data_IF_388869102465
#
_entry.id   IF_388869102465
#
_cell.length_a   1.000
_cell.length_b   1.000
_cell.length_c   1.000
_cell.angle_alpha   90.00
_cell.angle_beta   90.00
_cell.angle_gamma   90.00
#
_symmetry.space_group_name_H-M   'P 1'
#
loop_
_entity.id
_entity.type
_entity.pdbx_description
1 polymer ?
#
# COMPACT_ATOMS: atom_id res chain seq x y z
N UNK A 1 5.51 16.14 -17.98
CA UNK A 1 5.52 14.66 -18.19
C UNK A 1 3.75 14.38 -18.72
N UNK A 2 3.89 13.19 -19.79
CA UNK A 2 3.06 12.52 -20.60
C UNK A 2 1.95 12.04 -19.44
N UNK A 3 0.33 12.18 -19.69
CA UNK A 3 -0.66 12.06 -18.45
C UNK A 3 -1.67 10.93 -19.35
N UNK A 4 -1.87 9.75 -19.14
CA UNK A 4 -3.15 8.95 -19.86
C UNK A 4 -3.72 8.25 -18.67
N UNK A 5 -5.13 8.78 -18.62
CA UNK A 5 -6.49 8.34 -17.75
C UNK A 5 -6.94 7.12 -18.28
N UNK A 6 -7.25 6.29 -18.01
CA UNK A 6 -8.07 4.85 -18.49
C UNK A 6 -8.36 3.81 -17.31
N UNK A 7 -9.14 2.77 -17.80
CA UNK A 7 -9.36 1.92 -16.79
C UNK A 7 -8.49 0.51 -17.49
N UNK A 8 -8.47 -0.03 -16.29
CA UNK A 8 -7.89 -1.82 -16.53
C UNK A 8 -9.10 -2.68 -15.65
N UNK A 9 -10.11 -3.31 -16.56
CA UNK A 9 -10.53 -3.85 -15.74
C UNK A 9 -11.74 -3.49 -15.07
N UNK A 10 -12.23 -2.30 -15.34
CA UNK A 10 -12.96 -1.51 -14.55
C UNK A 10 -12.54 -0.40 -13.67
N UNK A 11 -11.02 -0.64 -13.62
CA UNK A 11 -10.05 0.15 -12.39
C UNK A 11 -9.73 1.13 -12.94
N UNK A 12 -10.03 2.27 -12.38
CA UNK A 12 -9.43 3.45 -12.77
C UNK A 12 -8.32 4.00 -12.52
N UNK A 13 -7.69 4.22 -13.52
CA UNK A 13 -5.94 3.82 -13.80
C UNK A 13 -5.35 5.37 -13.96
N UNK A 14 -4.25 5.31 -14.12
CA UNK A 14 -3.44 6.95 -14.35
C UNK A 14 -2.09 6.03 -14.77
N UNK A 15 -1.43 6.74 -16.17
CA UNK A 15 0.30 6.53 -16.33
C UNK A 15 0.76 7.28 -16.51
N UNK A 16 1.80 7.37 -16.22
CA UNK A 16 2.55 9.23 -16.15
C UNK A 16 4.14 9.08 -17.27
N UNK A 17 4.21 9.83 -17.87
CA UNK A 17 6.06 9.44 -18.12
C UNK A 17 5.86 9.32 -19.49
N UNK A 18 6.78 9.56 -20.64
CA UNK A 18 7.56 8.62 -21.53
C UNK A 18 7.47 7.35 -22.04
N UNK A 19 7.40 6.92 -22.85
CA UNK A 19 7.17 5.25 -23.17
C UNK A 19 8.68 4.86 -22.50
N UNK A 20 9.05 3.58 -21.97
CA UNK A 20 10.12 3.19 -20.68
C UNK A 20 9.46 1.45 -20.75
N UNK A 21 10.87 1.18 -20.74
CA UNK A 21 10.62 -0.91 -20.57
C UNK A 21 10.24 -0.55 -18.81
N UNK A 22 10.60 -0.03 -17.93
CA UNK A 22 10.61 0.12 -16.74
C UNK A 22 9.46 0.61 -16.26
N UNK A 23 8.35 0.08 -15.45
CA UNK A 23 7.38 0.91 -14.27
C UNK A 23 7.88 0.58 -12.84
N UNK A 24 6.81 1.99 -12.52
CA UNK A 24 6.39 1.80 -11.44
C UNK A 24 4.85 1.46 -11.01
N UNK A 25 4.39 0.48 -10.22
CA UNK A 25 3.11 0.26 -9.87
C UNK A 25 3.32 1.06 -8.66
N UNK A 26 2.17 2.24 -8.72
CA UNK A 26 2.40 2.76 -7.53
C UNK A 26 0.56 2.83 -6.95
N UNK A 27 0.58 2.52 -5.48
CA UNK A 27 -0.68 2.00 -4.66
C UNK A 27 -0.67 2.69 -3.64
N UNK A 28 -1.53 3.60 -3.75
CA UNK A 28 -2.20 4.75 -2.55
C UNK A 28 -2.56 4.17 -1.04
N UNK A 29 -2.44 5.05 -0.21
CA UNK A 29 -2.85 4.67 1.36
C UNK A 29 -4.79 4.79 1.28
N UNK A 30 -5.02 4.54 2.47
CA UNK A 30 -5.66 4.90 2.87
C UNK A 30 -6.52 6.26 2.86
N UNK A 31 -7.38 6.77 1.99
CA UNK A 31 -7.94 8.14 2.06
C UNK A 31 -7.29 8.87 0.60
N UNK A 32 -6.21 7.98 -0.02
CA UNK A 32 -5.37 8.22 -1.18
C UNK A 32 -6.37 8.12 -2.36
N UNK A 33 -5.50 8.64 -3.51
CA UNK A 33 -6.08 8.02 -4.93
C UNK A 33 -4.85 8.32 -6.01
N UNK A 34 -5.09 7.74 -6.72
CA UNK A 34 -4.07 7.17 -8.25
C UNK A 34 -3.43 8.72 -8.60
N UNK A 35 -3.59 10.27 -8.28
CA UNK A 35 -3.12 11.34 -8.63
C UNK A 35 -2.37 11.42 -7.27
N UNK A 36 -2.13 11.07 -6.49
CA UNK A 36 -1.10 10.91 -5.47
C UNK A 36 0.54 10.81 -6.32
N UNK A 37 0.18 9.98 -7.05
CA UNK A 37 1.25 8.83 -7.77
C UNK A 37 2.01 10.54 -8.47
N UNK A 38 1.38 11.48 -8.93
CA UNK A 38 2.09 12.80 -9.66
C UNK A 38 3.23 13.03 -9.08
N UNK A 39 3.31 13.23 -7.65
CA UNK A 39 4.34 13.72 -7.06
C UNK A 39 5.23 12.48 -6.87
N UNK A 40 5.23 11.52 -7.00
CA UNK A 40 6.68 10.52 -7.10
C UNK A 40 6.72 10.62 -8.17
N UNK A 41 5.61 10.28 -9.53
CA UNK A 41 6.58 10.14 -11.24
C UNK A 41 7.39 11.57 -11.55
N UNK A 42 7.45 12.80 -10.22
CA UNK A 42 8.38 13.74 -10.66
C UNK A 42 10.13 13.65 -10.14
N UNK A 43 10.23 12.34 -9.62
CA UNK A 43 11.00 11.49 -9.46
C UNK A 43 11.23 10.42 -10.54
N UNK A 44 10.36 9.66 -10.28
CA UNK A 44 10.41 8.25 -11.10
C UNK A 44 10.78 8.64 -12.44
N UNK A 45 10.35 9.30 -12.86
CA UNK A 45 10.27 9.66 -14.51
C UNK A 45 11.68 9.73 -14.73
N UNK A 46 12.37 11.38 -14.63
CA UNK A 46 13.53 11.25 -14.70
C UNK A 46 14.43 10.73 -14.90
N UNK A 47 14.38 9.32 -13.45
CA UNK A 47 15.20 8.06 -13.57
C UNK A 47 14.58 7.03 -14.59
N UNK A 48 14.10 7.38 -15.84
CA UNK A 48 13.46 6.21 -16.62
C UNK A 48 12.75 5.29 -16.54
N UNK A 49 11.70 5.55 -15.39
CA UNK A 49 10.09 5.14 -15.25
C UNK A 49 8.97 5.65 -15.77
N UNK A 50 7.91 5.11 -16.16
CA UNK A 50 7.10 4.73 -16.35
C UNK A 50 6.14 5.04 -14.91
N UNK A 51 5.17 5.80 -14.11
CA UNK A 51 4.49 5.52 -13.29
C UNK A 51 3.10 5.14 -13.35
N UNK A 52 2.46 3.82 -13.11
CA UNK A 52 0.99 3.42 -13.32
C UNK A 52 0.29 3.74 -11.90
N UNK A 53 -0.41 4.12 -11.89
CA UNK A 53 -1.11 4.20 -10.79
C UNK A 53 -2.63 3.86 -10.61
N UNK A 54 -3.65 3.31 -9.59
CA UNK A 54 -4.42 2.94 -9.68
C UNK A 54 -5.51 3.16 -8.51
N UNK A 55 -7.02 4.10 -8.61
CA UNK A 55 -7.73 4.21 -7.50
C UNK A 55 -8.12 2.40 -7.02
N UNK A 56 -7.60 2.34 -5.29
CA UNK A 56 -8.36 1.53 -5.05
C UNK A 56 -9.56 1.64 -4.41
N UNK A 57 -10.88 0.44 -3.90
CA UNK A 57 -12.17 0.38 -3.53
C UNK A 57 -12.30 1.54 -2.85
N UNK A 58 -13.87 2.20 -2.99
CA UNK A 58 -13.83 2.87 -1.93
C UNK A 58 -12.66 4.52 -2.19
N UNK A 59 -12.16 4.38 -2.83
CA UNK A 59 -11.01 5.80 -3.28
C UNK A 59 -10.88 6.24 -4.49
N UNK A 60 -10.66 7.78 -4.86
CA UNK A 60 -10.50 8.32 -5.83
C UNK A 60 -12.07 8.61 -6.44
N UNK A 61 -11.96 8.00 -7.89
CA UNK A 61 -12.86 8.00 -8.96
C UNK A 61 -13.98 6.63 -8.80
N UNK A 62 -13.92 6.15 -7.49
CA UNK A 62 -14.60 4.69 -7.07
C UNK A 62 -15.05 4.93 -6.19
N UNK A 63 -14.96 6.54 -5.26
CA UNK A 63 -15.99 6.84 -4.04
C UNK A 63 -17.39 7.29 -4.40
N UNK A 64 -18.06 5.81 -3.53
CA UNK A 64 -19.56 6.00 -3.84
C UNK A 64 -19.84 5.00 -4.66
N UNK A 65 -18.96 3.90 -5.63
CA UNK A 65 -19.20 2.68 -5.87
C UNK A 65 -19.67 1.42 -5.08
N UNK A 66 -19.68 0.03 -5.41
CA UNK A 66 -20.60 -0.81 -4.65
C UNK A 66 -19.35 -1.28 -3.79
N UNK A 67 -18.50 -1.54 -4.60
CA UNK A 67 -17.11 -1.98 -4.80
C UNK A 67 -16.31 -1.67 -3.01
N UNK A 68 -16.50 -2.61 -2.11
CA UNK A 68 -15.98 -1.99 -0.62
C UNK A 68 -13.73 -2.62 -0.37
N UNK A 69 -13.46 -1.52 -0.27
CA UNK A 69 -11.99 -1.91 0.42
C UNK A 69 -11.80 -3.19 1.24
N UNK A 70 -12.40 -4.42 0.79
CA UNK A 70 -11.82 -6.06 1.16
C UNK A 70 -10.95 -6.36 1.04
N UNK A 71 -10.06 -6.93 1.49
CA UNK A 71 -8.98 -8.02 0.99
C UNK A 71 -9.33 -8.93 -0.04
N UNK A 72 -10.38 -9.29 -0.03
CA UNK A 72 -11.13 -10.36 -1.43
C UNK A 72 -11.18 -9.48 -2.77
N UNK A 73 -11.86 -8.18 -2.52
CA UNK A 73 -12.27 -7.59 -3.66
C UNK A 73 -10.78 -6.92 -4.10
N UNK A 74 -9.88 -6.33 -3.12
CA UNK A 74 -8.61 -5.59 -3.72
C UNK A 74 -7.37 -6.73 -3.78
N UNK A 75 -7.77 -7.55 -3.61
CA UNK A 75 -6.44 -8.38 -3.70
C UNK A 75 -6.26 -8.89 -5.45
N UNK A 76 -7.27 -9.50 -5.57
CA UNK A 76 -7.66 -10.22 -7.43
C UNK A 76 -7.86 -8.67 -8.38
N UNK A 77 -7.73 -7.74 -7.94
CA UNK A 77 -7.92 -6.36 -8.60
C UNK A 77 -6.05 -5.79 -8.48
N UNK A 78 -5.86 -5.54 -7.92
CA UNK A 78 -4.27 -5.73 -7.64
C UNK A 78 -3.77 -6.59 -8.81
N UNK A 79 -3.92 -8.01 -8.33
CA UNK A 79 -3.26 -8.80 -9.55
C UNK A 79 -3.49 -8.55 -10.58
N UNK A 80 -4.68 -8.51 -11.01
CA UNK A 80 -5.22 -7.83 -12.40
C UNK A 80 -4.30 -6.78 -13.13
N UNK A 81 -4.65 -5.78 -12.54
CA UNK A 81 -3.56 -4.51 -12.54
C UNK A 81 -1.37 -4.95 -12.99
N UNK A 82 -1.56 -5.88 -11.88
CA UNK A 82 -0.01 -6.24 -12.08
C UNK A 82 -0.20 -7.18 -13.53
N UNK A 83 -0.75 -7.76 -13.78
CA UNK A 83 -0.95 -9.02 -14.97
C UNK A 83 -1.39 -7.90 -16.57
N UNK A 84 -1.78 -6.53 -16.53
CA UNK A 84 -1.34 -5.69 -17.50
C UNK A 84 -0.29 -5.23 -17.55
N UNK A 85 -0.09 -5.04 -16.32
CA UNK A 85 1.89 -4.18 -16.34
C UNK A 85 2.64 -5.24 -16.83
N UNK A 86 2.89 -6.46 -16.59
CA UNK A 86 3.97 -7.39 -16.85
C UNK A 86 3.57 -7.97 -18.22
N UNK A 87 2.60 -7.66 -18.56
CA UNK A 87 2.26 -7.81 -20.30
C UNK A 87 3.16 -6.28 -21.23
N UNK A 88 3.20 -5.48 -20.79
CA UNK A 88 3.64 -3.99 -21.38
C UNK A 88 5.22 -3.69 -21.06
N UNK A 89 5.61 -3.71 -19.46
CA UNK A 89 6.76 -3.50 -19.63
C UNK A 89 7.63 -4.90 -18.87
N UNK A 90 9.14 -4.42 -19.12
CA UNK A 90 10.14 -5.67 -18.74
C UNK A 90 9.94 -5.30 -17.43
N UNK A 91 10.07 -4.75 -16.82
CA UNK A 91 10.46 -4.47 -14.99
C UNK A 91 9.04 -3.33 -14.77
N UNK A 92 8.99 -4.17 -13.76
CA UNK A 92 7.81 -3.94 -12.99
C UNK A 92 8.25 -3.94 -11.33
N UNK A 93 8.49 -2.17 -10.78
CA UNK A 93 8.72 -2.27 -9.10
C UNK A 93 6.97 -1.74 -8.61
N UNK A 94 7.46 -1.71 -7.50
CA UNK A 94 6.25 -0.97 -6.36
C UNK A 94 6.74 0.20 -5.90
N UNK A 95 5.68 0.87 -5.71
CA UNK A 95 5.54 2.18 -4.41
C UNK A 95 4.47 1.76 -4.10
N UNK A 96 4.54 1.73 -2.85
CA UNK A 96 3.20 1.56 -1.85
C UNK A 96 2.90 2.29 -0.73
N UNK A 97 2.23 2.87 -0.02
CA UNK A 97 1.71 3.12 1.25
C UNK A 97 0.63 2.22 1.99
N UNK A 98 1.28 2.79 3.23
CA UNK A 98 0.16 2.10 4.66
C UNK A 98 -0.43 0.71 4.00
N UNK A 99 -2.22 0.68 4.45
CA UNK A 99 -2.58 -0.93 3.52
C UNK A 99 -2.61 -0.75 2.35
N UNK A 100 -2.55 0.12 1.38
CA UNK A 100 -1.95 -0.01 -0.18
C UNK A 100 -0.71 -0.87 -0.27
N UNK A 101 0.48 -0.84 0.58
CA UNK A 101 1.64 -1.63 0.79
C UNK A 101 0.96 -2.93 1.20
N UNK A 102 0.11 -3.38 2.21
CA UNK A 102 0.13 -4.51 2.91
C UNK A 102 -0.96 -5.28 1.61
N UNK A 103 -1.83 -5.21 1.72
CA UNK A 103 -2.82 -5.41 0.03
C UNK A 103 -1.93 -5.63 -1.26
N UNK A 104 -0.61 -4.70 -1.68
CA UNK A 104 0.23 -4.93 -2.45
C UNK A 104 0.76 -6.22 -2.27
N UNK A 105 1.44 -6.19 -0.98
CA UNK A 105 2.06 -7.34 -0.84
C UNK A 105 1.30 -8.23 -0.67
N UNK A 106 -0.34 -8.77 -0.03
CA UNK A 106 -1.11 -10.13 -0.23
C UNK A 106 -1.47 -10.34 -1.83
N UNK A 107 -1.16 -9.28 -3.04
CA UNK A 107 -1.21 -9.40 -4.23
C UNK A 107 -0.37 -10.30 -4.94
N UNK A 108 0.73 -9.30 -4.51
CA UNK A 108 2.54 -9.93 -5.21
C UNK A 108 3.07 -10.45 -4.77
N UNK A 109 3.17 -10.91 -3.82
CA UNK A 109 4.28 -11.52 -2.84
C UNK A 109 4.94 -12.86 -3.60
N UNK A 110 4.09 -13.68 -5.14
CA UNK A 110 4.17 -14.54 -5.45
C UNK A 110 4.63 -14.23 -7.10
N UNK A 111 4.60 -12.93 -7.46
CA UNK A 111 4.85 -12.36 -8.50
C UNK A 111 6.09 -12.11 -8.79
N UNK A 112 7.06 -11.72 -10.03
CA UNK A 112 8.05 -10.70 -10.45
C UNK A 112 8.11 -9.68 -10.22
N UNK A 113 8.82 -8.92 -9.06
CA UNK A 113 8.84 -7.57 -9.08
C UNK A 113 10.26 -7.44 -9.09
N UNK A 114 10.50 -6.16 -9.82
CA UNK A 114 12.37 -6.11 -9.29
C UNK A 114 12.74 -5.54 -7.80
N UNK A 115 11.96 -4.32 -7.54
CA UNK A 115 11.85 -3.72 -6.21
C UNK A 115 10.54 -3.42 -5.68
N UNK A 116 10.28 -2.90 -4.31
CA UNK A 116 9.39 -2.45 -3.78
C UNK A 116 10.40 -1.02 -3.03
N UNK A 117 9.53 -0.11 -2.72
CA UNK A 117 9.56 1.03 -2.19
C UNK A 117 8.78 1.00 -1.35
N UNK A 118 8.53 0.51 0.40
CA UNK A 118 7.09 0.91 0.63
C UNK A 118 7.29 1.86 2.09
N UNK A 119 6.02 2.90 1.76
CA UNK A 119 5.88 3.88 2.78
C UNK A 119 4.67 3.56 4.07
N UNK A 120 5.55 3.89 5.53
CA UNK A 120 4.83 3.64 6.57
C UNK A 120 3.90 2.38 6.38
N UNK A 121 4.30 1.28 5.46
CA UNK A 121 3.54 0.13 5.51
C UNK A 121 2.96 -0.46 6.65
N UNK A 122 1.66 -0.77 6.25
CA UNK A 122 0.96 -2.11 7.21
C UNK A 122 1.35 -3.25 6.78
N UNK A 123 2.72 -3.77 7.74
CA UNK A 123 3.14 -5.12 7.51
C UNK A 123 2.52 -6.32 8.19
N UNK A 124 1.75 -6.37 9.68
CA UNK A 124 0.74 -7.19 9.88
C UNK A 124 -0.30 -6.73 10.35
N UNK A 125 -1.49 -7.20 9.13
CA UNK A 125 -2.75 -7.20 9.79
C UNK A 125 -3.43 -6.98 10.52
N UNK A 126 -3.22 -8.58 11.24
CA UNK A 126 -3.63 -9.24 12.52
C UNK A 126 -3.41 -8.21 13.17
N UNK A 127 -1.92 -7.89 13.77
CA UNK A 127 -1.65 -6.87 14.84
C UNK A 127 -2.13 -5.96 14.89
N UNK A 128 -2.78 -4.75 13.87
CA UNK A 128 -3.59 -3.45 13.76
C UNK A 128 -4.81 -3.85 14.12
N UNK A 129 -5.42 -4.98 13.95
CA UNK A 129 -7.39 -4.69 13.60
C UNK A 129 -7.24 -5.57 15.10
N UNK A 130 -6.01 -6.47 16.05
CA UNK A 130 -6.20 -6.37 17.24
C UNK A 130 -6.04 -5.41 18.30
N UNK A 131 -5.14 -4.28 17.57
CA UNK A 131 -5.36 -2.95 18.33
C UNK A 131 -6.22 -1.71 18.31
N UNK A 132 -6.75 -2.26 17.09
CA UNK A 132 -7.94 -1.44 16.90
C UNK A 132 -9.58 -2.20 17.76
N UNK A 133 -9.59 -3.54 17.88
CA UNK A 133 -10.17 -4.08 18.70
C UNK A 133 -9.97 -3.71 20.18
N UNK A 134 -8.42 -3.01 20.35
CA UNK A 134 -8.57 -2.96 22.04
C UNK A 134 -8.56 -1.72 22.03
N UNK A 135 -8.97 -0.69 21.21
CA UNK A 135 -9.22 0.72 20.97
C UNK A 135 -10.65 0.92 21.20
N UNK A 136 -11.32 0.13 20.91
CA UNK A 136 -13.11 -0.23 20.84
C UNK A 136 -13.37 -1.02 21.66
N UNK A 137 -12.66 -1.42 22.89
CA UNK A 137 -13.37 -2.06 23.94
C UNK A 137 -13.75 -3.45 23.42
N UNK A 138 -13.73 -3.91 22.17
CA UNK A 138 -14.43 -5.11 21.66
C UNK A 138 -13.28 -6.20 21.95
N UNK A 139 -13.89 -7.45 22.25
CA UNK A 139 -13.42 -8.84 22.06
C UNK A 139 -13.52 -9.68 20.68
N UNK A 140 -13.05 -10.74 20.44
CA UNK A 140 -12.79 -11.61 19.69
C UNK A 140 -14.18 -12.15 19.48
N UNK A 141 -14.71 -12.79 20.83
CA UNK A 141 -16.23 -13.09 20.86
C UNK A 141 -17.10 -12.35 20.45
N UNK A 142 -16.96 -11.15 20.68
CA UNK A 142 -18.09 -10.27 20.62
C UNK A 142 -18.12 -9.84 19.06
N UNK A 143 -16.92 -9.69 18.53
CA UNK A 143 -16.40 -9.63 16.77
C UNK A 143 -17.37 -10.52 16.08
N UNK A 144 -16.67 -11.82 16.71
CA UNK A 144 -17.50 -13.15 15.97
C UNK A 144 -18.81 -12.85 16.13
N UNK A 145 -19.57 -13.13 17.62
CA UNK A 145 -21.16 -12.89 17.87
C UNK A 145 -21.96 -12.08 16.63
N UNK A 146 -21.27 -10.42 16.27
CA UNK A 146 -22.31 -9.53 15.39
C UNK A 146 -21.09 -9.52 14.32
N UNK A 147 -20.67 -9.85 13.71
CA UNK A 147 -19.81 -10.11 12.30
C UNK A 147 -19.00 -8.55 11.87
N UNK A 148 -19.79 -7.75 12.28
CA UNK A 148 -19.38 -6.30 12.44
C UNK A 148 -19.82 -5.19 13.07
N UNK A 149 -18.19 -4.37 13.68
CA UNK A 149 -18.62 -3.82 14.64
C UNK A 149 -18.07 -2.18 14.55
N UNK A 150 -19.14 -1.05 13.99
CA UNK A 150 -17.93 0.19 13.95
C UNK A 150 -18.33 0.31 14.97
N UNK A 151 -17.03 1.70 14.79
CA UNK A 151 -15.97 1.92 15.87
C UNK A 151 -16.19 3.43 15.92
N UNK A 152 -15.62 4.22 17.10
CA UNK A 152 -16.02 5.58 17.30
C UNK A 152 -14.85 6.45 16.41
N UNK A 153 -14.00 6.01 15.73
CA UNK A 153 -12.36 6.50 15.03
C UNK A 153 -12.89 6.39 13.73
N UNK A 154 -13.80 5.71 13.16
CA UNK A 154 -14.63 5.52 11.85
C UNK A 154 -14.16 4.80 10.73
N UNK A 155 -13.60 3.16 11.30
CA UNK A 155 -13.61 2.11 11.10
C UNK A 155 -14.74 1.14 11.48
N UNK A 156 -14.54 0.24 10.51
CA UNK A 156 -15.82 -0.88 10.68
C UNK A 156 -14.71 -2.27 11.36
N UNK A 157 -14.48 -2.63 12.34
CA UNK A 157 -13.95 -3.85 12.75
C UNK A 157 -14.89 -5.02 11.92
N UNK A 158 -14.30 -6.26 11.24
CA UNK A 158 -15.05 -6.85 10.78
C UNK A 158 -14.70 -8.19 10.89
N UNK A 159 -15.16 -9.39 11.17
CA UNK A 159 -15.10 -10.82 11.27
C UNK A 159 -14.47 -11.60 10.39
N UNK A 160 -15.00 -11.40 9.40
CA UNK A 160 -14.37 -12.17 7.89
C UNK A 160 -13.13 -11.44 7.65
N UNK A 161 -13.06 -10.00 7.98
CA UNK A 161 -11.69 -9.74 7.38
C UNK A 161 -10.52 -10.14 8.48
N UNK A 162 -11.26 -9.98 9.41
CA UNK A 162 -9.94 -11.15 10.89
C UNK A 162 -9.83 -11.96 10.09
N UNK A 163 -10.38 -12.87 9.82
CA UNK A 163 -10.43 -14.48 9.57
C UNK A 163 -9.76 -14.95 8.10
N UNK A 164 -10.24 -13.48 7.08
CA UNK A 164 -9.44 -13.43 5.52
C UNK A 164 -7.59 -13.46 6.18
N UNK A 165 -7.66 -12.04 6.94
CA UNK A 165 -6.21 -11.92 7.34
C UNK A 165 -5.04 -13.42 8.14
N UNK A 166 -5.78 -13.95 8.93
CA UNK A 166 -5.60 -15.39 9.60
C UNK A 166 -4.98 -16.44 8.61
N UNK A 167 -6.03 -17.02 7.99
CA UNK A 167 -5.87 -17.72 6.90
C UNK A 167 -4.63 -17.49 5.56
N UNK A 168 -4.05 -15.87 5.42
CA UNK A 168 -3.17 -15.25 3.80
C UNK A 168 -2.07 -14.96 4.62
N UNK A 169 -1.15 -15.47 5.18
CA UNK A 169 -0.13 -14.99 5.68
C UNK A 169 0.82 -14.27 4.83
N UNK A 170 1.91 -13.04 4.88
CA UNK A 170 2.37 -12.15 3.92
C UNK A 170 3.55 -13.42 3.62
N UNK A 171 3.98 -13.52 2.82
CA UNK A 171 5.62 -14.32 2.52
C UNK A 171 6.63 -13.60 2.17
N UNK A 172 6.63 -12.17 2.12
CA UNK A 172 7.53 -11.40 1.11
C UNK A 172 9.30 -11.53 0.92
N UNK A 173 9.50 -11.81 -0.41
CA UNK A 173 10.78 -11.88 -0.73
C UNK A 173 11.04 -11.23 -1.37
N UNK A 174 10.49 -9.97 -1.94
CA UNK A 174 11.19 -8.89 -2.67
C UNK A 174 11.86 -7.95 -2.37
N UNK A 175 13.36 -7.64 -2.97
CA UNK A 175 13.80 -6.52 -2.58
C UNK A 175 13.15 -5.16 -2.21
N UNK A 176 13.39 -4.81 -0.98
CA UNK A 176 12.19 -3.78 -0.74
C UNK A 176 13.31 -2.46 0.86
N UNK A 177 12.96 -1.31 0.16
CA UNK A 177 13.53 -0.37 1.13
C UNK A 177 12.01 -0.11 1.53
N UNK A 178 12.18 0.31 3.02
CA UNK A 178 11.26 0.53 4.15
C UNK A 178 11.18 2.34 4.43
N UNK A 179 10.44 3.12 4.17
CA UNK A 179 10.93 4.30 5.19
C UNK A 179 9.79 4.09 6.43
N UNK A 180 9.82 4.59 7.24
CA UNK A 180 9.25 4.41 8.28
C UNK A 180 9.00 6.04 9.68
N UNK A 181 7.85 6.28 9.95
CA UNK A 181 7.57 6.93 10.66
C UNK A 181 8.26 6.30 12.15
N UNK A 182 8.80 7.17 13.33
CA UNK A 182 9.03 6.77 14.31
C UNK A 182 8.15 7.19 15.67
N UNK A 183 6.85 7.67 15.17
CA UNK A 183 5.79 8.01 15.59
C UNK A 183 4.34 7.34 15.08
N UNK A 184 4.91 6.16 14.26
CA UNK A 184 3.79 6.04 13.63
C UNK A 184 2.99 5.05 14.85
N UNK A 185 1.38 5.17 14.53
CA UNK A 185 0.37 4.81 15.75
C UNK A 185 -0.39 3.53 15.12
N UNK A 186 -0.09 3.32 13.89
CA UNK A 186 -0.72 2.17 13.41
C UNK A 186 0.09 0.86 13.05
N UNK A 187 1.25 1.01 13.02
CA UNK A 187 2.68 0.23 12.95
C UNK A 187 3.57 0.23 13.67
N UNK A 188 3.38 -0.50 15.33
CA UNK A 188 4.60 -0.53 15.70
C UNK A 188 6.31 -1.10 15.14
N UNK A 189 7.09 -0.26 15.98
CA UNK A 189 8.58 -0.30 15.84
C UNK A 189 8.99 -1.40 15.73
N UNK A 190 8.50 -2.66 16.95
CA UNK A 190 9.42 -3.85 16.76
C UNK A 190 8.25 -4.51 15.52
N UNK A 191 6.97 -4.21 15.37
CA UNK A 191 6.57 -4.76 14.19
C UNK A 191 7.59 -4.52 13.22
N UNK A 192 7.73 -3.59 12.71
CA UNK A 192 8.15 -3.09 11.36
C UNK A 192 9.68 -3.99 11.12
N UNK A 193 10.19 -3.84 12.45
CA UNK A 193 11.60 -4.37 12.06
C UNK A 193 11.16 -5.78 12.25
N UNK A 194 10.69 -6.44 12.85
CA UNK A 194 10.61 -8.23 12.64
C UNK A 194 10.27 -8.38 11.06
N UNK A 195 9.62 -7.61 10.45
CA UNK A 195 9.04 -7.73 9.25
C UNK A 195 10.14 -7.58 8.37
N UNK A 196 11.17 -6.75 8.34
CA UNK A 196 12.62 -6.22 7.80
C UNK A 196 13.03 -7.22 7.90
N UNK A 197 13.27 -8.09 9.12
CA UNK A 197 14.41 -8.78 9.43
C UNK A 197 13.71 -10.09 8.88
N UNK A 198 12.68 -10.66 8.78
CA UNK A 198 12.06 -11.92 7.96
C UNK A 198 11.82 -11.90 6.90
N UNK A 199 11.95 -10.55 5.78
CA UNK A 199 11.83 -10.41 4.72
C UNK A 199 13.10 -10.19 3.85
N UNK A 200 14.66 -9.52 4.90
CA UNK A 200 15.68 -8.98 4.01
C UNK A 200 15.31 -7.43 3.65
N UNK A 201 14.24 -6.89 4.13
CA UNK A 201 14.01 -5.26 3.65
C UNK A 201 15.17 -4.70 4.36
N UNK A 202 15.30 -3.24 4.07
CA UNK A 202 16.19 -2.55 4.56
C UNK A 202 15.24 -1.64 5.25
N UNK A 203 15.52 -0.97 6.27
CA UNK A 203 14.69 -0.07 6.87
C UNK A 203 14.94 1.09 7.03
N UNK A 204 14.37 2.18 6.64
CA UNK A 204 15.07 3.66 7.30
C UNK A 204 13.96 3.99 8.05
N UNK A 205 14.33 5.01 9.20
CA UNK A 205 13.57 5.55 10.21
C UNK A 205 13.46 6.71 10.26
N UNK A 206 12.44 7.46 10.20
CA UNK A 206 12.71 9.21 10.19
C UNK A 206 12.01 9.37 12.02
N UNK A 207 12.67 9.53 12.81
CA UNK A 207 12.58 9.61 14.07
C UNK A 207 10.90 10.38 14.45
N UNK A 208 11.50 11.78 14.18
CA UNK A 208 10.35 12.48 14.16
C UNK A 208 8.69 12.30 13.32
N UNK A 209 8.85 11.25 12.37
CA UNK A 209 7.95 10.94 11.11
C UNK A 209 6.46 10.34 11.96
N UNK A 210 5.21 10.87 11.55
CA UNK A 210 4.13 10.09 11.58
C UNK A 210 3.93 9.27 10.81
N UNK A 211 2.92 8.50 10.81
CA UNK A 211 2.24 7.15 9.80
C UNK A 211 1.89 8.30 8.52
N UNK A 212 1.53 9.32 8.77
CA UNK A 212 1.04 9.99 7.01
C UNK A 212 2.38 11.42 7.38
N UNK A 213 2.94 10.79 6.27
CA UNK A 213 4.27 11.99 6.07
C UNK A 213 3.54 12.65 4.97
N UNK A 214 3.46 14.43 5.90
CA UNK A 214 2.53 15.69 5.50
C UNK A 214 2.88 17.04 5.37
N UNK A 215 3.77 16.75 6.27
CA UNK A 215 4.81 18.09 6.75
C UNK A 215 5.69 18.62 6.31
N UNK A 216 6.23 19.44 5.65
CA UNK A 216 7.45 20.23 4.54
C UNK A 216 8.41 19.18 5.02
N UNK A 217 9.14 19.16 6.50
CA UNK A 217 10.52 18.40 6.29
C UNK A 217 9.76 16.96 6.32
N UNK A 218 8.74 16.45 6.78
CA UNK A 218 8.50 14.86 6.22
C UNK A 218 8.44 14.35 4.61
N UNK A 219 7.89 15.66 3.79
CA UNK A 219 7.61 15.52 2.57
C UNK A 219 9.39 15.47 1.78
N UNK A 220 10.06 16.35 2.19
CA UNK A 220 11.81 16.66 1.77
C UNK A 220 11.92 15.26 2.22
N UNK A 221 12.21 14.43 3.16
CA UNK A 221 12.49 13.30 3.61
C UNK A 221 11.98 12.26 2.89
N UNK A 222 10.78 11.99 2.72
CA UNK A 222 10.37 11.42 1.66
C UNK A 222 11.16 11.51 0.41
N UNK A 223 10.89 12.23 -0.38
CA UNK A 223 11.55 12.68 -1.65
C UNK A 223 12.84 12.44 -1.75
N UNK A 224 13.62 12.80 -0.50
CA UNK A 224 15.46 12.58 -0.30
C UNK A 224 15.61 10.83 -0.89
N UNK A 225 14.57 10.29 0.22
CA UNK A 225 14.51 9.03 0.40
C UNK A 225 14.05 8.10 -1.10
N UNK A 226 13.25 8.56 -1.63
CA UNK A 226 12.91 8.22 -2.93
C UNK A 226 13.58 7.98 -4.08
N UNK A 227 14.41 9.36 -4.18
CA UNK A 227 15.36 9.88 -5.15
C UNK A 227 16.73 8.59 -5.03
N UNK A 228 17.10 8.64 -3.44
CA UNK A 228 17.86 7.41 -3.18
C UNK A 228 17.92 5.85 -3.90
N UNK A 229 16.12 5.55 -3.83
CA UNK A 229 16.51 4.19 -3.83
C UNK A 229 15.55 3.69 -5.37
N UNK A 230 14.81 5.27 -5.92
CA UNK A 230 14.82 4.67 -7.69
C UNK A 230 15.52 4.44 -7.92
#
# INVERSE_FOLDING_TARGET
>A
MKKLEFEIAGIPALLVGEPSERLYLYVHGKMGCKEEALDFAERACPAGYQVLAIDLPEHGQRKGRTEKLMPWVAVPELQAVYRYAAARWLEVSLRATSIGAWLSMQALQRMPLEKALLVSPVVDMEDLITHMMQWADVTGAQLEAKGEIPTTFGETLSWPYLCWVKEHPICWKVPTQVLYGGKDNLTSRPVIEAFCDKSSATLTVMEEGEHWFHTELQLAVLQEWERAHI
#
